data_IF_278578815383
#
_entry.id   IF_278578815383
#
_cell.length_a   1.000
_cell.length_b   1.000
_cell.length_c   1.000
_cell.angle_alpha   90.00
_cell.angle_beta   90.00
_cell.angle_gamma   90.00
#
_symmetry.space_group_name_H-M   'P 1'
#
loop_
_entity.id
_entity.type
_entity.pdbx_description
1 polymer ?
#
# COMPACT_ATOMS: atom_id res chain seq x y z
N UNK A 1 4.07 -13.11 -21.96
CA UNK A 1 4.51 -12.44 -23.11
C UNK A 1 5.19 -12.98 -24.08
N UNK A 2 4.98 -12.89 -25.67
CA UNK A 2 5.73 -13.24 -26.86
C UNK A 2 6.38 -11.82 -27.52
N UNK A 3 7.64 -11.66 -27.86
CA UNK A 3 8.21 -10.71 -27.57
C UNK A 3 7.08 -9.71 -28.87
N UNK A 4 6.52 -8.57 -28.16
CA UNK A 4 5.65 -7.64 -28.73
C UNK A 4 6.78 -6.44 -30.44
N UNK A 5 7.96 -6.38 -29.55
CA UNK A 5 8.89 -6.18 -30.49
C UNK A 5 9.35 -6.82 -31.38
N UNK A 6 9.28 -8.28 -31.43
CA UNK A 6 9.98 -8.93 -32.41
C UNK A 6 8.82 -9.11 -33.69
N UNK A 7 7.30 -9.46 -33.29
CA UNK A 7 6.18 -9.37 -33.64
C UNK A 7 5.76 -8.58 -34.50
N UNK A 8 5.66 -7.21 -34.06
CA UNK A 8 5.57 -5.81 -34.15
C UNK A 8 6.64 -5.53 -35.44
N UNK A 9 8.15 -5.78 -35.48
CA UNK A 9 9.00 -5.29 -36.47
C UNK A 9 8.90 -6.41 -37.48
N UNK A 10 8.10 -7.91 -37.26
CA UNK A 10 7.92 -8.88 -38.06
C UNK A 10 6.36 -8.26 -39.13
N UNK A 11 5.55 -7.95 -38.21
CA UNK A 11 4.49 -7.21 -38.81
C UNK A 11 4.74 -5.86 -39.53
N UNK A 12 5.49 -4.97 -38.76
CA UNK A 12 5.96 -4.38 -39.68
C UNK A 12 6.71 -3.97 -41.00
N UNK A 13 7.60 -5.15 -40.45
CA UNK A 13 8.43 -5.36 -41.91
C UNK A 13 7.10 -6.04 -43.24
N UNK A 14 6.64 -6.82 -42.99
CA UNK A 14 5.36 -7.32 -43.76
C UNK A 14 4.41 -6.85 -44.40
N UNK A 15 4.02 -4.70 -43.79
CA UNK A 15 3.27 -4.17 -44.30
C UNK A 15 4.29 -3.04 -44.77
N UNK A 16 5.31 -3.12 -44.69
CA UNK A 16 6.48 -2.45 -45.47
C UNK A 16 6.15 -3.35 -46.65
N UNK A 17 6.66 -4.53 -47.03
CA UNK A 17 7.27 -4.77 -47.90
C UNK A 17 5.99 -5.00 -48.91
N UNK A 18 4.44 -5.57 -48.80
CA UNK A 18 3.09 -4.87 -49.02
C UNK A 18 3.06 -3.49 -49.74
N UNK A 19 3.26 -2.95 -48.93
CA UNK A 19 3.22 -1.27 -49.11
C UNK A 19 4.01 -0.92 -50.62
N UNK A 20 5.29 -1.42 -50.06
CA UNK A 20 6.39 -1.31 -51.74
C UNK A 20 6.08 -2.14 -52.78
N UNK A 21 5.66 -3.49 -52.74
CA UNK A 21 5.08 -3.92 -53.98
C UNK A 21 3.67 -3.70 -54.51
N UNK A 22 2.63 -2.49 -53.22
CA UNK A 22 1.66 -1.78 -54.54
C UNK A 22 1.85 -0.66 -55.03
N UNK A 23 3.12 -0.15 -54.45
CA UNK A 23 4.31 1.10 -54.94
C UNK A 23 4.20 0.71 -56.20
N UNK A 24 5.08 -0.30 -56.15
CA UNK A 24 5.69 -0.86 -57.32
C UNK A 24 4.63 -1.48 -58.24
N UNK A 25 3.62 -2.08 -58.32
CA UNK A 25 2.38 -2.18 -59.03
C UNK A 25 1.70 -0.86 -59.38
N UNK A 26 1.50 -0.07 -58.99
CA UNK A 26 1.14 1.31 -59.31
C UNK A 26 1.94 2.07 -59.91
N UNK A 27 3.62 1.19 -60.55
CA UNK A 27 3.95 2.09 -61.66
C UNK A 27 4.94 3.16 -60.79
N UNK A 28 5.27 2.86 -59.41
CA UNK A 28 6.17 4.03 -58.96
C UNK A 28 7.20 3.41 -58.12
N UNK A 29 8.43 2.78 -58.54
CA UNK A 29 9.07 1.86 -57.94
C UNK A 29 9.78 2.46 -56.60
N UNK A 30 9.24 2.62 -55.35
CA UNK A 30 10.14 2.51 -54.35
C UNK A 30 10.97 1.53 -53.72
N UNK A 31 12.22 1.67 -53.70
CA UNK A 31 12.89 0.41 -53.07
C UNK A 31 13.01 -0.78 -53.17
N UNK A 32 12.83 -0.86 -54.44
CA UNK A 32 12.41 -2.29 -54.86
C UNK A 32 13.90 -3.67 -55.13
N UNK A 33 14.54 -2.86 -54.89
CA UNK A 33 16.42 -3.71 -54.73
C UNK A 33 16.64 -4.30 -53.34
N UNK A 34 15.47 -3.93 -52.13
CA UNK A 34 15.26 -4.26 -50.99
C UNK A 34 14.56 -5.36 -50.88
N UNK A 35 13.34 -5.68 -51.43
CA UNK A 35 12.47 -6.71 -51.46
C UNK A 35 12.94 -7.88 -51.17
N UNK A 36 14.38 -8.60 -52.05
CA UNK A 36 14.31 -10.07 -51.79
C UNK A 36 14.91 -10.15 -50.74
N UNK A 37 15.82 -9.36 -49.86
CA UNK A 37 16.53 -9.34 -48.48
C UNK A 37 14.89 -9.35 -47.28
N UNK A 38 14.40 -8.54 -47.47
CA UNK A 38 13.61 -8.25 -46.65
C UNK A 38 12.23 -9.69 -46.39
N UNK A 39 12.08 -10.12 -47.72
CA UNK A 39 10.76 -11.34 -48.11
C UNK A 39 11.78 -13.02 -47.25
N UNK A 40 13.36 -13.03 -47.72
CA UNK A 40 14.10 -14.08 -47.60
C UNK A 40 14.01 -13.94 -45.51
N UNK A 41 13.65 -12.86 -44.94
CA UNK A 41 13.76 -12.43 -43.57
C UNK A 41 12.28 -12.95 -42.83
N UNK A 42 11.39 -12.70 -43.80
CA UNK A 42 10.00 -13.09 -43.80
C UNK A 42 9.68 -14.64 -43.42
N UNK A 43 10.79 -15.59 -44.53
CA UNK A 43 10.30 -16.71 -44.90
C UNK A 43 11.00 -17.56 -43.61
N UNK A 44 11.85 -16.71 -42.71
CA UNK A 44 12.90 -17.12 -41.59
C UNK A 44 12.04 -16.64 -40.45
N UNK A 45 10.56 -15.87 -40.23
CA UNK A 45 10.02 -15.34 -39.11
C UNK A 45 9.13 -16.91 -38.58
N UNK A 46 9.03 -16.87 -37.53
CA UNK A 46 8.16 -18.21 -36.90
C UNK A 46 6.82 -17.89 -37.24
N UNK A 47 6.47 -18.88 -37.83
CA UNK A 47 4.80 -19.14 -38.60
C UNK A 47 3.98 -19.72 -37.26
N UNK A 48 2.73 -18.45 -37.16
CA UNK A 48 1.68 -18.88 -36.40
C UNK A 48 0.84 -20.19 -36.36
N UNK A 49 1.58 -21.06 -35.34
CA UNK A 49 0.82 -22.48 -34.86
C UNK A 49 -1.13 -22.15 -34.81
N UNK A 50 -1.83 -23.12 -35.17
CA UNK A 50 -3.33 -23.22 -34.56
C UNK A 50 -4.04 -22.74 -33.56
N UNK A 51 -4.55 -21.53 -33.21
CA UNK A 51 -5.92 -21.42 -32.29
C UNK A 51 -6.10 -22.57 -31.03
N UNK A 52 -6.00 -22.06 -30.39
CA UNK A 52 -5.32 -22.76 -28.69
C UNK A 52 -4.28 -23.02 -28.15
N UNK A 53 -4.49 -22.12 -26.99
CA UNK A 53 -3.07 -22.13 -26.08
C UNK A 53 -3.28 -21.55 -24.19
N UNK A 54 -2.81 -22.79 -23.80
CA UNK A 54 -3.10 -22.66 -22.27
C UNK A 54 -1.51 -22.19 -21.64
N UNK A 55 -1.84 -21.22 -20.27
CA UNK A 55 -0.75 -21.02 -19.95
C UNK A 55 -0.06 -22.10 -18.93
N UNK A 56 0.89 -22.09 -18.35
CA UNK A 56 1.75 -22.83 -17.79
C UNK A 56 2.36 -22.12 -16.58
N UNK A 57 2.75 -21.84 -15.04
CA UNK A 57 3.27 -21.67 -14.28
C UNK A 57 4.32 -22.05 -14.17
N UNK A 58 5.98 -21.33 -14.21
CA UNK A 58 7.16 -21.74 -14.23
C UNK A 58 8.02 -20.95 -13.60
N UNK A 59 8.85 -21.93 -12.93
CA UNK A 59 10.02 -20.90 -12.06
C UNK A 59 11.50 -21.80 -12.29
N UNK A 60 12.40 -21.00 -12.28
CA UNK A 60 13.87 -21.47 -12.30
C UNK A 60 14.57 -21.05 -11.49
N UNK A 61 15.75 -21.20 -11.05
CA UNK A 61 16.67 -20.36 -10.19
C UNK A 61 17.83 -19.61 -11.62
N UNK A 62 18.22 -18.39 -10.65
CA UNK A 62 19.44 -17.21 -11.54
C UNK A 62 19.88 -17.77 -11.31
N UNK A 63 21.33 -17.98 -12.15
CA UNK A 63 22.33 -17.80 -12.39
C UNK A 63 23.34 -19.29 -11.84
N UNK A 64 22.70 -20.41 -12.29
CA UNK A 64 23.02 -21.72 -12.29
C UNK A 64 22.89 -22.09 -13.83
N UNK A 65 23.81 -22.22 -14.43
CA UNK A 65 23.85 -22.94 -15.71
C UNK A 65 23.22 -24.11 -16.27
N UNK A 66 22.66 -25.33 -15.34
CA UNK A 66 22.41 -26.29 -15.01
C UNK A 66 20.82 -26.44 -14.61
N UNK A 67 19.87 -25.50 -14.10
CA UNK A 67 19.03 -25.84 -13.62
C UNK A 67 17.97 -26.11 -13.89
N UNK A 68 17.31 -27.64 -14.02
CA UNK A 68 16.04 -28.00 -14.76
C UNK A 68 14.53 -26.99 -13.82
N UNK A 69 13.79 -26.59 -15.44
CA UNK A 69 12.74 -25.54 -14.62
C UNK A 69 11.71 -26.26 -14.72
N UNK A 70 11.03 -25.71 -13.28
CA UNK A 70 9.58 -26.48 -13.02
C UNK A 70 8.32 -25.62 -13.07
N UNK A 71 7.66 -26.64 -13.71
CA UNK A 71 6.54 -25.73 -14.37
C UNK A 71 4.74 -26.25 -13.69
N UNK A 72 4.16 -25.66 -13.69
CA UNK A 72 2.29 -26.11 -13.32
C UNK A 72 1.19 -26.06 -14.11
N UNK A 73 0.30 -26.42 -13.84
CA UNK A 73 -0.98 -26.05 -14.49
C UNK A 73 -1.65 -25.31 -13.44
N UNK A 74 -1.32 -24.77 -12.44
CA UNK A 74 -2.09 -24.24 -11.68
C UNK A 74 -1.02 -22.87 -10.71
N UNK A 75 -1.32 -21.72 -10.71
CA UNK A 75 -0.42 -20.99 -10.14
C UNK A 75 -0.40 -20.76 -9.16
N UNK A 76 -0.80 -21.38 -7.96
CA UNK A 76 -0.74 -22.11 -6.76
C UNK A 76 0.25 -23.03 -6.31
N UNK A 77 0.14 -23.99 -6.90
CA UNK A 77 1.53 -24.83 -6.96
C UNK A 77 2.49 -24.74 -6.85
N UNK A 78 2.88 -23.27 -8.28
CA UNK A 78 4.19 -22.66 -8.16
C UNK A 78 5.05 -21.74 -7.39
N UNK A 79 4.09 -21.59 -5.91
CA UNK A 79 4.40 -20.64 -4.70
C UNK A 79 5.00 -21.62 -3.68
N UNK A 80 4.05 -22.26 -3.66
CA UNK A 80 4.51 -23.50 -1.99
C UNK A 80 5.64 -24.16 -1.97
N UNK A 81 6.18 -24.65 -3.33
CA UNK A 81 7.22 -25.44 -3.13
C UNK A 81 8.69 -24.48 -3.40
N UNK A 82 8.97 -23.13 -3.39
CA UNK A 82 9.56 -21.84 -3.94
C UNK A 82 9.73 -20.92 -3.62
N UNK A 83 10.47 -20.05 -2.62
CA UNK A 83 10.65 -19.42 -1.49
C UNK A 83 12.12 -18.76 -1.90
N UNK A 84 12.43 -18.64 -2.66
CA UNK A 84 13.79 -18.27 -2.21
C UNK A 84 14.24 -16.77 -3.15
N UNK A 85 15.28 -16.25 -2.82
CA UNK A 85 15.11 -14.54 -3.57
C UNK A 85 16.08 -15.11 -5.01
N UNK A 86 16.61 -15.86 -5.25
CA UNK A 86 17.32 -16.42 -6.44
C UNK A 86 16.19 -17.14 -7.20
N UNK A 87 14.92 -17.51 -6.93
CA UNK A 87 13.75 -18.19 -7.96
C UNK A 87 13.01 -16.85 -8.39
N UNK A 88 13.26 -17.36 -10.03
CA UNK A 88 12.66 -16.52 -10.99
C UNK A 88 11.47 -16.78 -11.30
N UNK A 89 10.07 -16.35 -11.26
CA UNK A 89 8.85 -16.71 -12.03
C UNK A 89 8.33 -16.29 -13.05
N UNK A 90 7.87 -16.81 -14.36
CA UNK A 90 7.24 -16.61 -15.36
C UNK A 90 6.23 -17.70 -15.69
N UNK A 91 4.99 -16.99 -16.52
CA UNK A 91 4.02 -18.03 -16.96
C UNK A 91 4.48 -17.76 -18.64
N UNK A 92 3.96 -19.12 -18.94
CA UNK A 92 4.93 -19.32 -20.29
C UNK A 92 2.99 -19.38 -21.38
N UNK A 93 2.30 -19.27 -22.26
CA UNK A 93 1.54 -19.51 -22.86
C UNK A 93 1.99 -20.84 -23.88
N UNK A 94 1.66 -21.73 -23.91
CA UNK A 94 1.73 -23.27 -24.37
C UNK A 94 0.74 -23.90 -25.55
N UNK A 95 0.93 -24.25 -26.66
CA UNK A 95 -0.02 -24.82 -26.70
C UNK A 95 -1.31 -25.31 -26.62
N UNK A 96 -2.33 -25.70 -26.74
CA UNK A 96 -3.27 -26.50 -26.09
C UNK A 96 -2.97 -27.83 -26.80
N UNK A 97 -3.48 -28.74 -25.88
CA UNK A 97 -2.65 -30.09 -26.25
C UNK A 97 -1.58 -30.69 -26.02
N UNK A 98 -0.54 -30.12 -26.03
CA UNK A 98 0.96 -29.88 -25.61
C UNK A 98 1.38 -30.78 -24.50
N UNK A 99 2.00 -31.80 -24.66
CA UNK A 99 2.23 -32.73 -24.33
C UNK A 99 3.34 -32.44 -23.40
N UNK A 100 3.75 -33.32 -21.84
CA UNK A 100 4.63 -33.01 -20.38
C UNK A 100 6.25 -32.68 -21.35
N UNK A 101 6.43 -33.33 -21.98
CA UNK A 101 7.73 -33.11 -22.73
C UNK A 101 7.94 -32.25 -23.45
N UNK A 102 7.04 -31.66 -24.48
CA UNK A 102 6.98 -30.33 -24.91
C UNK A 102 6.79 -28.99 -24.32
N UNK A 103 5.81 -29.23 -23.41
CA UNK A 103 6.12 -27.88 -22.12
C UNK A 103 7.17 -27.61 -21.33
N UNK A 104 7.96 -29.28 -21.29
CA UNK A 104 9.20 -29.02 -20.58
C UNK A 104 10.39 -28.33 -21.38
N UNK A 105 10.27 -28.58 -22.35
CA UNK A 105 11.06 -28.14 -23.57
C UNK A 105 11.14 -26.51 -23.78
N UNK A 106 9.92 -26.02 -23.57
CA UNK A 106 9.24 -24.79 -24.03
C UNK A 106 10.28 -23.54 -23.08
N UNK A 107 9.65 -24.57 -21.60
CA UNK A 107 9.63 -23.93 -20.21
C UNK A 107 10.91 -23.74 -20.20
N UNK A 108 12.23 -25.04 -20.52
CA UNK A 108 13.68 -24.59 -20.51
C UNK A 108 14.43 -23.54 -21.41
N UNK A 109 13.85 -23.84 -22.90
CA UNK A 109 14.18 -22.72 -23.50
C UNK A 109 13.63 -21.24 -23.31
N UNK A 110 12.64 -20.97 -22.72
CA UNK A 110 11.97 -19.86 -22.49
C UNK A 110 12.96 -19.43 -20.78
N UNK A 111 13.69 -20.05 -20.25
CA UNK A 111 14.37 -19.98 -18.92
C UNK A 111 15.70 -19.13 -19.66
N UNK A 112 16.50 -20.34 -20.50
CA UNK A 112 17.66 -20.27 -20.85
C UNK A 112 17.95 -18.99 -21.73
N UNK A 113 16.96 -18.55 -22.62
CA UNK A 113 17.36 -17.49 -24.05
C UNK A 113 16.46 -16.33 -23.06
N UNK A 114 15.90 -16.32 -21.22
CA UNK A 114 15.54 -15.34 -20.66
C UNK A 114 14.57 -14.88 -21.10
N UNK A 115 13.86 -15.37 -21.66
CA UNK A 115 12.59 -14.84 -22.38
C UNK A 115 11.26 -14.03 -21.51
N UNK A 116 11.38 -14.33 -20.45
CA UNK A 116 10.38 -13.43 -19.75
C UNK A 116 10.74 -12.22 -19.26
N UNK A 117 12.09 -11.48 -19.66
CA UNK A 117 12.68 -10.32 -19.68
C UNK A 117 12.43 -9.39 -20.49
N UNK A 118 12.35 -10.16 -21.98
CA UNK A 118 12.28 -9.85 -23.16
C UNK A 118 11.12 -8.87 -23.84
N UNK A 119 10.09 -8.61 -22.71
CA UNK A 119 9.01 -7.72 -22.94
C UNK A 119 8.19 -7.93 -23.80
N UNK A 120 6.70 -8.69 -23.76
CA UNK A 120 6.13 -9.86 -24.61
C UNK A 120 4.48 -9.92 -24.60
N UNK A 121 3.58 -10.53 -24.87
CA UNK A 121 2.56 -12.19 -25.37
C UNK A 121 2.35 -13.19 -24.87
N UNK A 122 2.98 -14.41 -25.40
CA UNK A 122 3.14 -15.56 -24.60
C UNK A 122 4.06 -16.14 -22.98
N UNK A 123 5.09 -15.46 -23.00
CA UNK A 123 6.03 -15.99 -21.78
C UNK A 123 6.57 -14.82 -20.94
N UNK A 124 5.55 -14.40 -19.82
CA UNK A 124 5.74 -13.26 -19.05
C UNK A 124 6.28 -13.28 -17.88
N UNK A 125 7.10 -12.85 -17.34
CA UNK A 125 7.98 -12.86 -15.86
C UNK A 125 6.77 -12.20 -15.10
N UNK A 126 6.70 -12.70 -13.65
CA UNK A 126 5.96 -12.91 -13.11
C UNK A 126 6.31 -12.15 -12.05
N UNK A 127 5.90 -10.83 -11.55
CA UNK A 127 6.94 -10.59 -10.10
C UNK A 127 6.48 -11.84 -8.64
N UNK A 128 7.30 -12.28 -7.62
CA UNK A 128 6.71 -13.02 -6.79
C UNK A 128 5.44 -12.50 -6.09
N UNK A 129 4.62 -13.54 -5.86
CA UNK A 129 3.27 -12.72 -4.93
C UNK A 129 3.52 -12.07 -4.60
N UNK A 130 2.87 -10.93 -4.62
CA UNK A 130 2.91 -9.86 -3.87
C UNK A 130 2.00 -10.01 -2.76
N UNK A 131 1.90 -9.60 -1.19
CA UNK A 131 1.31 -9.97 -0.35
C UNK A 131 -0.04 -8.96 -0.67
N UNK A 132 -1.04 -10.01 0.13
CA UNK A 132 -2.30 -9.49 -0.66
C UNK A 132 -2.76 -7.79 -0.37
N UNK A 133 -2.04 -7.64 0.74
CA UNK A 133 -1.88 -5.79 1.45
C UNK A 133 -0.50 -5.29 2.06
N UNK A 134 -0.24 -4.94 0.50
CA UNK A 134 1.53 -4.29 1.17
C UNK A 134 1.16 -3.02 2.33
N UNK A 135 2.23 -3.05 3.10
CA UNK A 135 2.09 -1.46 3.58
C UNK A 135 2.92 -0.04 2.64
N UNK A 136 1.75 0.78 2.71
CA UNK A 136 2.88 1.95 2.25
C UNK A 136 3.45 2.68 3.05
N UNK A 137 4.65 3.65 2.56
CA UNK A 137 5.49 3.76 3.16
C UNK A 137 6.05 4.78 2.60
N UNK A 138 6.61 6.19 3.13
CA UNK A 138 7.54 6.98 2.48
C UNK A 138 8.69 6.76 1.95
N UNK A 139 8.96 6.66 0.98
CA UNK A 139 10.83 6.54 0.63
C UNK A 139 11.17 7.62 0.44
N UNK A 140 12.51 8.05 0.86
CA UNK A 140 13.48 8.86 1.42
C UNK A 140 14.78 8.66 0.28
N UNK A 141 14.93 9.64 -0.66
CA UNK A 141 16.70 9.48 -1.50
C UNK A 141 17.31 11.33 -1.01
N UNK A 142 18.35 10.77 -0.06
CA UNK A 142 19.31 11.29 0.59
C UNK A 142 20.12 11.73 -0.44
N UNK A 143 20.08 13.27 -1.11
CA UNK A 143 21.14 13.61 -1.95
C UNK A 143 22.24 14.80 -1.54
N UNK A 144 23.47 14.67 -2.35
CA UNK A 144 24.30 16.19 -2.24
C UNK A 144 23.98 17.01 -1.57
N UNK A 145 22.69 17.59 -3.03
CA UNK A 145 21.79 18.64 -2.91
C UNK A 145 20.70 19.03 -2.39
N UNK A 146 20.21 17.70 -1.44
CA UNK A 146 18.63 17.65 -0.69
C UNK A 146 18.29 16.49 -0.48
N UNK A 147 16.85 16.51 -0.25
CA UNK A 147 16.53 14.97 -0.01
C UNK A 147 14.82 15.10 -1.03
N UNK A 148 14.88 14.47 -1.71
CA UNK A 148 13.58 13.99 -2.22
C UNK A 148 13.00 12.84 -1.74
N UNK A 149 11.69 13.42 -1.46
CA UNK A 149 10.41 12.02 -1.13
C UNK A 149 9.30 12.10 -2.34
N UNK A 150 9.11 10.51 -1.75
CA UNK A 150 8.50 9.32 -3.10
C UNK A 150 7.69 9.00 -1.92
N UNK A 151 7.02 8.15 -2.38
CA UNK A 151 5.66 7.03 -1.91
C UNK A 151 6.51 5.48 -2.31
N UNK A 152 6.19 4.83 -1.86
CA UNK A 152 6.54 2.92 -1.91
C UNK A 152 5.25 2.21 -1.37
N UNK A 153 5.58 1.14 -1.32
CA UNK A 153 5.06 0.10 -0.71
C UNK A 153 6.16 -1.19 -0.27
N UNK A 154 5.96 -1.32 1.30
CA UNK A 154 7.18 -2.83 1.55
C UNK A 154 6.05 -3.45 1.79
N UNK A 155 6.45 -4.88 1.32
CA UNK A 155 5.60 -5.92 1.68
C UNK A 155 6.78 -6.61 3.19
N UNK A 156 6.41 -6.86 4.03
CA UNK A 156 6.27 -7.09 5.53
C UNK A 156 7.18 -8.31 4.98
N UNK A 157 6.85 -9.70 4.73
CA UNK A 157 7.44 -11.03 4.27
C UNK A 157 8.66 -11.12 4.09
N UNK A 158 9.34 -10.62 2.67
CA UNK A 158 9.96 -10.17 2.08
C UNK A 158 10.84 -9.48 2.44
N UNK A 159 10.42 -8.08 3.04
CA UNK A 159 10.80 -6.91 2.83
C UNK A 159 11.71 -6.09 1.57
N UNK A 160 10.99 -6.68 0.84
CA UNK A 160 11.04 -5.80 -0.56
C UNK A 160 10.39 -4.53 -0.73
N UNK A 161 10.63 -3.38 -1.27
CA UNK A 161 10.21 -1.86 -1.59
C UNK A 161 10.03 -1.93 -2.83
N UNK A 162 8.84 -1.93 -2.99
CA UNK A 162 8.04 -1.42 -5.18
C UNK A 162 7.03 -0.66 -5.21
N UNK A 163 6.84 -0.37 -6.04
CA UNK A 163 6.10 0.57 -6.39
C UNK A 163 6.17 1.87 -6.13
N UNK A 164 8.27 2.27 -6.18
CA UNK A 164 7.84 3.56 -5.90
C UNK A 164 7.92 5.00 -6.58
N UNK A 165 6.88 5.77 -6.38
CA UNK A 165 6.93 6.39 -7.08
C UNK A 165 7.51 7.65 -7.97
N UNK A 166 7.61 7.90 -8.85
CA UNK A 166 8.78 8.96 -9.48
C UNK A 166 8.25 10.57 -8.93
N UNK A 167 9.34 11.07 -7.44
CA UNK A 167 9.38 12.16 -7.30
C UNK A 167 9.69 13.47 -8.40
N UNK A 168 9.59 14.69 -8.66
CA UNK A 168 9.04 15.61 -9.57
C UNK A 168 10.45 15.79 -10.09
N UNK A 169 10.41 15.52 -11.54
CA UNK A 169 12.05 15.11 -12.24
C UNK A 169 12.38 16.28 -12.48
N UNK A 170 11.92 17.86 -11.69
CA UNK A 170 12.78 18.57 -12.19
C UNK A 170 14.32 19.17 -11.22
N UNK A 171 14.56 18.71 -10.21
CA UNK A 171 15.48 18.89 -9.38
C UNK A 171 17.14 17.68 -9.87
N UNK A 172 18.23 18.84 -10.52
CA UNK A 172 19.22 18.13 -10.60
C UNK A 172 20.32 17.82 -9.42
N UNK A 173 19.88 16.40 -8.58
CA UNK A 173 20.88 16.10 -7.03
C UNK A 173 21.41 15.58 -8.23
N UNK A 174 22.94 15.67 -7.78
CA UNK A 174 24.37 14.79 -8.77
C UNK A 174 25.08 13.31 -7.85
N UNK A 175 24.86 13.24 -6.42
CA UNK A 175 24.97 11.70 -5.85
C UNK A 175 23.82 11.92 -5.05
N UNK A 176 23.64 10.29 -4.95
CA UNK A 176 22.88 9.83 -3.83
C UNK A 176 24.01 9.35 -2.97
N UNK A 177 23.14 9.83 -1.68
CA UNK A 177 24.18 9.64 -0.02
C UNK A 177 23.22 8.30 0.80
N UNK A 178 22.08 8.23 0.64
CA UNK A 178 21.34 7.05 1.59
C UNK A 178 19.82 7.34 0.87
N UNK A 179 19.43 5.75 1.34
CA UNK A 179 17.77 5.65 0.79
C UNK A 179 17.50 4.70 1.97
N UNK A 180 16.22 5.32 2.19
CA UNK A 180 15.54 5.15 3.81
C UNK A 180 13.91 5.00 3.59
N UNK A 181 13.22 3.84 4.22
CA UNK A 181 11.96 4.22 4.03
C UNK A 181 11.17 4.52 5.90
N UNK A 182 10.64 5.81 5.82
CA UNK A 182 9.55 5.92 6.56
C UNK A 182 8.25 5.07 6.76
N UNK A 183 8.68 4.13 8.56
CA UNK A 183 7.49 3.72 8.58
C UNK A 183 6.90 4.33 10.02
N UNK A 184 6.00 4.89 9.95
CA UNK A 184 5.53 6.18 11.06
C UNK A 184 6.47 6.91 11.46
N UNK A 185 6.83 6.55 13.00
CA UNK A 185 7.97 7.48 13.28
C UNK A 185 9.25 6.91 12.88
N UNK A 186 9.61 5.74 12.53
CA UNK A 186 10.97 5.23 12.02
C UNK A 186 11.27 5.18 10.96
N UNK A 187 12.44 6.19 10.87
CA UNK A 187 13.12 5.85 9.53
C UNK A 187 14.49 4.39 9.37
N UNK A 188 13.75 3.61 8.39
CA UNK A 188 14.85 2.77 7.82
C UNK A 188 15.60 2.78 7.01
N UNK A 189 17.11 2.07 7.05
CA UNK A 189 17.72 1.98 5.81
C UNK A 189 17.52 0.98 4.80
N UNK A 190 17.04 1.08 3.27
CA UNK A 190 17.62 0.13 2.48
C UNK A 190 18.57 -0.25 2.04
N UNK A 191 18.83 -1.27 0.87
CA UNK A 191 19.60 -2.09 0.24
C UNK A 191 19.74 -2.53 -0.87
N UNK A 192 20.57 -2.17 -1.88
CA UNK A 192 20.43 -3.01 -3.00
C UNK A 192 21.34 -4.14 -3.13
N UNK A 193 20.70 -5.56 -2.66
CA UNK A 193 21.55 -6.41 -2.41
C UNK A 193 22.37 -7.13 -3.95
N UNK A 194 21.18 -6.97 -5.15
CA UNK A 194 20.91 -6.90 -6.35
C UNK A 194 21.56 -6.24 -7.29
N UNK A 195 21.62 -4.90 -6.75
CA UNK A 195 21.82 -3.76 -7.31
C UNK A 195 20.85 -3.10 -8.06
N UNK A 196 19.52 -3.44 -8.17
CA UNK A 196 18.38 -2.96 -8.66
C UNK A 196 16.94 -2.98 -7.72
N UNK A 197 16.86 -3.48 -6.83
CA UNK A 197 15.57 -3.89 -6.17
C UNK A 197 16.36 -3.12 -4.78
N UNK A 198 14.83 -2.50 -3.63
CA UNK A 198 15.26 -1.84 -2.69
C UNK A 198 14.76 -3.00 -1.07
N UNK A 199 15.54 -3.63 -0.51
CA UNK A 199 15.39 -4.69 0.26
C UNK A 199 15.37 -3.96 2.33
N UNK A 200 14.43 -3.91 3.06
CA UNK A 200 14.80 -3.95 4.52
C UNK A 200 15.65 -5.13 5.12
N UNK A 201 16.48 -4.58 5.98
CA UNK A 201 17.24 -5.37 6.37
C UNK A 201 16.86 -6.80 7.37
N UNK A 202 17.02 -8.02 7.80
CA UNK A 202 15.65 -9.06 8.55
C UNK A 202 15.58 -8.35 9.75
N UNK A 203 16.74 -8.18 10.62
CA UNK A 203 16.49 -7.61 12.05
C UNK A 203 15.37 -6.57 12.20
N UNK A 204 15.44 -5.58 10.92
CA UNK A 204 14.08 -4.03 11.00
C UNK A 204 13.19 -5.07 10.57
N UNK A 205 13.03 -6.09 9.89
CA UNK A 205 11.47 -6.62 9.69
C UNK A 205 11.23 -7.30 10.80
N UNK A 206 12.05 -8.01 11.57
CA UNK A 206 11.92 -8.87 12.84
C UNK A 206 11.18 -7.58 13.82
N UNK A 207 11.85 -6.62 14.00
CA UNK A 207 11.38 -5.67 14.88
C UNK A 207 9.74 -5.07 14.44
N UNK A 208 9.96 -4.58 13.10
CA UNK A 208 8.40 -4.43 12.59
C UNK A 208 7.35 -5.51 12.79
N UNK A 209 7.69 -6.63 12.54
CA UNK A 209 7.09 -7.91 13.38
C UNK A 209 6.72 -7.86 14.58
N UNK A 210 8.01 -7.80 15.90
CA UNK A 210 7.67 -7.81 17.11
C UNK A 210 7.42 -6.91 18.10
N UNK A 211 6.97 -5.83 17.58
CA UNK A 211 6.26 -4.63 18.69
C UNK A 211 4.84 -5.59 19.16
N UNK A 212 4.96 -5.32 20.29
CA UNK A 212 3.43 -5.83 20.97
C UNK A 212 2.07 -5.13 20.30
N UNK A 213 1.27 -5.83 20.16
CA UNK A 213 -0.05 -5.79 19.30
C UNK A 213 -0.71 -4.83 20.11
N UNK A 214 -1.12 -3.07 19.37
CA UNK A 214 -1.89 -2.68 20.68
C UNK A 214 -3.43 -2.96 20.11
N UNK A 215 -4.14 -3.42 21.33
CA UNK A 215 -5.80 -4.13 21.25
C UNK A 215 -6.58 -3.01 21.43
N UNK A 216 -7.09 -2.30 20.22
CA UNK A 216 -7.90 -1.33 19.88
C UNK A 216 -9.45 -1.82 19.98
N UNK A 217 -10.60 -1.12 20.64
CA UNK A 217 -11.47 -1.58 20.72
C UNK A 217 -12.60 -1.27 19.94
N UNK A 218 -13.44 -2.12 19.47
CA UNK A 218 -14.09 -1.41 17.98
C UNK A 218 -14.99 -0.16 18.70
N UNK A 219 -14.66 1.16 17.84
CA UNK A 219 -15.26 2.47 18.25
C UNK A 219 -14.12 3.28 18.67
N UNK A 220 -13.17 3.06 19.12
CA UNK A 220 -12.05 3.60 18.99
C UNK A 220 -11.58 4.75 18.02
N UNK A 221 -11.36 6.27 17.88
CA UNK A 221 -10.52 6.73 17.61
C UNK A 221 -9.76 7.20 17.51
N UNK A 222 -8.63 6.86 15.89
CA UNK A 222 -7.26 6.87 16.06
C UNK A 222 -6.48 7.98 14.69
N UNK A 223 -5.57 8.25 14.69
CA UNK A 223 -5.31 8.59 13.58
C UNK A 223 -4.20 7.91 12.89
N UNK A 224 -4.29 7.74 12.00
CA UNK A 224 -4.02 6.91 10.74
C UNK A 224 -3.23 7.91 9.40
N UNK A 225 -1.94 7.07 8.96
CA UNK A 225 -1.14 7.38 8.03
C UNK A 225 -2.02 6.71 6.62
N UNK A 226 -2.58 7.66 6.01
CA UNK A 226 -3.30 6.88 5.08
C UNK A 226 -3.00 7.90 3.89
N UNK A 227 -1.70 6.98 2.52
CA UNK A 227 -1.10 7.97 1.43
C UNK A 227 0.23 8.68 1.77
N UNK A 228 0.56 8.64 3.35
CA UNK A 228 1.53 9.72 3.42
C UNK A 228 0.93 11.05 4.83
N UNK A 229 -0.69 10.98 4.45
CA UNK A 229 -1.63 12.23 4.89
C UNK A 229 -1.88 11.54 6.16
N UNK A 230 -2.24 12.80 7.39
CA UNK A 230 -3.01 11.82 8.40
C UNK A 230 -4.06 12.19 8.88
N UNK A 231 -4.95 11.09 7.98
CA UNK A 231 -6.37 11.30 8.21
C UNK A 231 -6.46 10.79 9.93
N UNK A 232 -7.98 10.35 10.14
CA UNK A 232 -9.32 10.25 11.43
C UNK A 232 -9.87 9.32 10.73
N UNK A 233 -9.86 7.99 11.36
CA UNK A 233 -10.86 7.29 11.46
C UNK A 233 -11.61 6.31 13.00
N UNK A 234 -12.71 5.77 12.93
CA UNK A 234 -12.66 4.77 14.20
C UNK A 234 -12.69 3.23 13.56
N UNK A 235 -11.68 2.58 14.57
CA UNK A 235 -11.47 1.31 14.57
C UNK A 235 -12.86 0.31 14.57
N UNK A 236 -13.17 -0.74 13.54
CA UNK A 236 -13.99 -1.67 13.15
C UNK A 236 -13.85 -2.82 13.99
N UNK A 237 -12.43 -3.51 13.66
CA UNK A 237 -12.36 -4.47 13.62
C UNK A 237 -10.25 -4.74 14.10
N UNK A 238 -9.96 -5.05 14.73
CA UNK A 238 -8.89 -5.84 14.49
C UNK A 238 -8.43 -7.40 14.02
N UNK A 239 -7.92 -7.42 13.07
CA UNK A 239 -7.19 -8.86 12.42
C UNK A 239 -5.82 -9.24 12.92
N UNK A 240 -5.67 -9.60 14.25
CA UNK A 240 -4.42 -10.09 15.01
C UNK A 240 -3.30 -11.18 14.66
N UNK A 241 -4.29 -12.11 13.13
CA UNK A 241 -3.16 -12.87 12.48
C UNK A 241 -2.18 -11.77 11.51
N UNK A 242 -2.59 -10.92 11.30
CA UNK A 242 -1.93 -9.82 10.52
C UNK A 242 -1.49 -8.35 10.74
N UNK A 243 -1.51 -8.49 11.72
CA UNK A 243 -1.07 -7.07 12.44
C UNK A 243 -1.85 -5.69 12.11
N UNK A 244 -3.26 -6.07 11.27
CA UNK A 244 -4.12 -5.22 10.80
C UNK A 244 -5.13 -4.96 11.73
N UNK A 245 -5.40 -3.48 11.57
CA UNK A 245 -6.59 -2.60 12.38
C UNK A 245 -7.35 -2.46 11.04
N UNK A 246 -8.71 -2.98 11.42
CA UNK A 246 -10.02 -2.15 10.21
C UNK A 246 -10.24 -0.90 10.52
N UNK A 247 -10.37 -0.04 10.02
CA UNK A 247 -10.46 1.65 10.00
C UNK A 247 -11.30 1.99 9.08
N UNK A 248 -12.41 2.67 9.73
CA UNK A 248 -13.52 3.52 9.28
C UNK A 248 -12.93 4.99 8.71
N UNK A 249 -12.75 5.47 7.80
CA UNK A 249 -12.15 6.33 7.44
C UNK A 249 -13.14 7.07 6.12
N UNK A 250 -13.96 8.28 6.56
CA UNK A 250 -15.07 8.94 5.91
C UNK A 250 -16.10 8.28 5.79
N UNK A 251 -16.28 7.10 6.17
CA UNK A 251 -16.98 6.01 5.63
C UNK A 251 -16.83 5.09 5.09
N UNK A 252 -16.37 4.57 4.57
CA UNK A 252 -15.20 3.55 4.26
C UNK A 252 -14.08 2.96 5.14
N UNK A 253 -14.61 1.37 4.86
CA UNK A 253 -13.60 0.87 6.00
C UNK A 253 -12.32 0.00 5.33
N UNK A 254 -11.14 0.41 5.67
CA UNK A 254 -9.55 -0.13 5.14
C UNK A 254 -8.96 -0.71 6.08
N UNK A 255 -7.97 -1.47 5.59
CA UNK A 255 -7.10 -2.39 6.51
C UNK A 255 -5.76 -1.45 6.46
N UNK A 256 -5.45 -1.32 7.71
CA UNK A 256 -4.26 -0.87 7.65
C UNK A 256 -3.47 -1.61 8.74
N UNK A 257 -1.99 -1.84 8.37
CA UNK A 257 -1.16 -2.11 9.34
C UNK A 257 -0.93 -1.18 10.43
N UNK A 258 -1.05 -1.94 11.76
CA UNK A 258 -0.82 -1.18 13.10
C UNK A 258 0.60 -0.30 13.22
N UNK A 259 1.06 -0.49 12.34
CA UNK A 259 2.66 0.99 12.49
C UNK A 259 2.26 2.22 12.02
N UNK A 260 1.05 1.93 10.63
CA UNK A 260 0.24 2.98 9.99
C UNK A 260 -0.58 3.77 11.01
N UNK A 261 -0.94 2.91 12.37
CA UNK A 261 -1.93 3.65 13.00
C UNK A 261 -1.12 4.39 14.15
N UNK A 262 -1.29 5.73 14.10
CA UNK A 262 -0.98 7.05 15.16
C UNK A 262 -1.57 6.62 16.75
N UNK A 263 -1.80 7.51 17.17
CA UNK A 263 -2.24 8.21 18.84
C UNK A 263 -3.79 7.67 18.46
N UNK A 264 -4.71 7.33 19.57
CA UNK A 264 -5.45 7.53 19.77
C UNK A 264 -5.75 8.17 20.13
N UNK A 265 -6.88 9.23 19.92
CA UNK A 265 -7.90 10.16 19.88
C UNK A 265 -8.51 10.51 21.04
N UNK A 266 -8.65 11.83 21.71
CA UNK A 266 -9.83 11.74 22.66
C UNK A 266 -10.51 13.41 21.93
N UNK A 267 -11.49 13.59 22.44
CA UNK A 267 -12.65 14.34 22.11
C UNK A 267 -11.63 16.09 21.78
N UNK A 268 -10.74 16.26 22.86
CA UNK A 268 -9.70 17.80 22.80
C UNK A 268 -8.87 17.44 21.84
N UNK A 269 -7.83 16.36 21.34
CA UNK A 269 -7.08 16.16 20.87
C UNK A 269 -7.82 16.60 19.28
N UNK A 270 -8.08 16.24 19.49
CA UNK A 270 -9.58 15.80 18.01
C UNK A 270 -9.84 17.33 17.54
N UNK A 271 -10.47 18.78 18.57
CA UNK A 271 -10.76 19.62 18.61
C UNK A 271 -9.43 20.29 18.18
N UNK A 272 -8.37 20.10 19.27
CA UNK A 272 -7.40 21.03 18.69
C UNK A 272 -6.58 20.96 17.21
N UNK A 273 -6.36 19.43 16.55
CA UNK A 273 -6.39 19.43 15.14
C UNK A 273 -7.02 20.15 14.35
N UNK A 274 -8.08 20.85 14.81
CA UNK A 274 -9.27 21.58 13.89
C UNK A 274 -9.50 23.17 14.72
N UNK A 275 -8.81 23.89 15.00
CA UNK A 275 -8.87 25.27 15.93
C UNK A 275 -9.67 26.03 15.47
N UNK A 276 -9.77 26.20 13.88
CA UNK A 276 -10.03 27.21 13.09
C UNK A 276 -12.14 26.65 12.85
N UNK A 277 -12.94 27.50 13.19
CA UNK A 277 -14.57 27.96 12.93
C UNK A 277 -14.78 26.74 11.53
N UNK A 278 -14.99 25.64 11.28
CA UNK A 278 -15.44 24.97 9.87
C UNK A 278 -14.34 24.57 9.45
N UNK A 279 -12.96 24.19 10.07
CA UNK A 279 -11.47 24.19 8.88
C UNK A 279 -12.35 22.04 9.38
N UNK A 280 -12.60 21.73 10.38
CA UNK A 280 -13.07 20.16 10.57
C UNK A 280 -13.84 19.62 9.92
N UNK A 281 -13.35 18.73 8.62
CA UNK A 281 -14.41 18.23 7.79
C UNK A 281 -15.99 17.37 8.43
N UNK A 282 -16.81 17.16 8.00
CA UNK A 282 -18.13 16.81 8.11
C UNK A 282 -17.68 15.30 8.67
N UNK A 283 -16.73 14.23 8.74
CA UNK A 283 -16.88 12.91 9.10
C UNK A 283 -16.15 13.05 10.35
N UNK A 284 -15.07 14.03 10.76
CA UNK A 284 -14.44 14.04 11.73
C UNK A 284 -15.10 14.74 12.40
N UNK A 285 -16.35 15.68 12.49
CA UNK A 285 -17.54 16.00 12.95
C UNK A 285 -17.88 15.36 13.50
N UNK A 286 -18.61 14.36 12.68
CA UNK A 286 -19.65 12.80 13.11
C UNK A 286 -18.50 12.43 14.50
N UNK A 287 -17.46 12.25 13.99
CA UNK A 287 -16.45 11.08 15.02
C UNK A 287 -16.23 11.93 16.69
N UNK A 288 -16.50 13.42 16.21
CA UNK A 288 -15.89 14.25 17.55
C UNK A 288 -17.13 14.26 18.62
N UNK A 289 -18.41 14.02 17.90
CA UNK A 289 -19.32 13.87 18.47
C UNK A 289 -19.79 12.28 19.36
N UNK A 290 -19.19 11.23 18.69
CA UNK A 290 -18.75 9.80 18.84
C UNK A 290 -18.22 9.62 20.27
N UNK A 291 -16.63 10.62 20.37
CA UNK A 291 -15.78 10.44 21.36
C UNK A 291 -16.25 11.50 22.66
N UNK A 292 -17.42 12.23 22.67
CA UNK A 292 -17.91 13.01 23.35
C UNK A 292 -19.09 12.20 24.27
N UNK A 293 -19.66 11.33 23.21
CA UNK A 293 -21.06 10.25 23.83
C UNK A 293 -19.97 9.14 24.47
N UNK A 294 -19.19 8.50 23.94
CA UNK A 294 -18.22 7.32 24.51
C UNK A 294 -17.25 7.94 25.82
N UNK A 295 -16.96 9.23 25.68
CA UNK A 295 -15.82 9.65 27.29
C UNK A 295 -17.16 9.75 28.26
N UNK A 296 -17.88 10.74 27.67
CA UNK A 296 -19.53 11.35 29.14
C UNK A 296 -19.76 10.15 29.43
N UNK A 297 -19.99 8.77 28.59
CA UNK A 297 -20.19 7.82 28.52
C UNK A 297 -19.88 6.50 29.30
N UNK A 298 -17.95 6.72 29.31
CA UNK A 298 -17.61 5.94 30.54
C UNK A 298 -17.72 6.74 31.64
N UNK A 299 -17.54 8.01 32.09
CA UNK A 299 -17.73 8.98 33.25
C UNK A 299 -19.57 8.88 33.66
N UNK A 300 -20.40 8.50 33.13
CA UNK A 300 -21.23 8.23 33.73
C UNK A 300 -21.69 6.89 34.52
N UNK A 301 -20.52 5.99 34.34
CA UNK A 301 -20.41 4.65 34.70
C UNK A 301 -19.54 4.20 35.76
N UNK A 302 -18.64 5.61 35.52
CA UNK A 302 -17.81 5.91 37.25
C UNK A 302 -18.50 6.32 38.10
N UNK A 303 -18.26 5.86 40.10
CA UNK A 303 -18.62 5.89 40.75
C UNK A 303 -18.83 7.80 41.32
N UNK A 304 -17.67 8.10 40.44
CA UNK A 304 -17.15 9.68 40.76
C UNK A 304 -16.44 9.93 39.82
N UNK A 305 -16.12 11.11 39.54
CA UNK A 305 -15.56 12.23 38.33
C UNK A 305 -14.45 12.84 39.24
N UNK A 306 -13.36 12.57 38.46
CA UNK A 306 -12.25 13.46 39.05
C UNK A 306 -12.05 14.77 38.17
N UNK A 307 -10.86 15.93 38.57
CA UNK A 307 -10.40 16.46 37.72
C UNK A 307 -9.53 15.93 36.49
N UNK A 308 -8.80 14.86 36.49
CA UNK A 308 -8.20 14.44 35.53
C UNK A 308 -8.97 13.67 34.31
N UNK A 309 -10.26 13.61 34.70
CA UNK A 309 -11.32 12.92 33.65
C UNK A 309 -11.48 13.66 33.24
N UNK A 310 -11.31 15.09 33.48
CA UNK A 310 -11.82 16.24 32.57
C UNK A 310 -10.88 16.97 31.73
N UNK A 311 -9.47 16.43 31.92
CA UNK A 311 -8.69 17.46 31.37
C UNK A 311 -8.45 16.62 29.70
N UNK A 312 -8.45 15.89 29.53
CA UNK A 312 -9.05 15.36 28.23
C UNK A 312 -9.79 15.49 27.36
N UNK A 313 -11.22 15.68 28.02
CA UNK A 313 -12.29 16.59 27.15
C UNK A 313 -12.05 17.36 26.66
N UNK A 314 -13.00 17.85 25.43
CA UNK A 314 -13.11 18.78 24.87
C UNK A 314 -14.68 19.57 25.41
N UNK A 315 -14.67 21.21 25.39
CA UNK A 315 -15.61 22.24 25.94
C UNK A 315 -17.01 21.57 25.14
N UNK A 316 -17.10 20.85 24.41
CA UNK A 316 -18.34 19.74 24.59
C UNK A 316 -18.90 18.70 25.48
N UNK A 317 -17.74 17.74 25.75
CA UNK A 317 -17.82 16.49 26.49
C UNK A 317 -17.76 17.98 27.57
N UNK A 318 -16.92 18.71 28.36
CA UNK A 318 -16.95 18.87 29.49
C UNK A 318 -18.29 19.66 30.09
N UNK A 319 -19.00 20.27 28.80
CA UNK A 319 -20.48 21.22 28.76
C UNK A 319 -21.38 20.02 29.39
N UNK A 320 -21.52 18.67 28.90
CA UNK A 320 -22.56 17.30 28.71
C UNK A 320 -22.44 16.89 30.24
N UNK A 321 -20.57 16.60 30.40
CA UNK A 321 -20.64 16.36 32.10
C UNK A 321 -20.87 17.34 33.14
N UNK A 322 -20.79 18.59 32.72
CA UNK A 322 -21.29 19.65 33.15
C UNK A 322 -22.82 19.76 33.76
N UNK A 323 -23.83 19.43 32.82
CA UNK A 323 -25.25 19.35 32.52
C UNK A 323 -25.70 18.24 32.94
N UNK A 324 -24.90 16.99 33.51
CA UNK A 324 -25.29 15.65 33.49
C UNK A 324 -24.85 15.35 34.19
N UNK A 325 -23.69 15.19 34.49
CA UNK A 325 -23.05 14.16 35.53
C UNK A 325 -22.38 15.07 36.97
N UNK A 326 -22.71 16.48 36.83
CA UNK A 326 -22.64 17.03 37.80
C UNK A 326 -22.46 16.97 39.52
N UNK A 327 -23.55 16.10 39.63
CA UNK A 327 -23.56 15.59 41.19
C UNK A 327 -22.85 14.07 41.45
N UNK A 328 -22.21 13.59 40.45
CA UNK A 328 -21.41 12.39 40.41
C UNK A 328 -19.49 13.33 40.05
N UNK A 329 -19.09 14.50 39.83
CA UNK A 329 -18.33 14.81 40.20
C UNK A 329 -17.81 15.41 41.63
N UNK A 330 -16.50 14.98 41.81
CA UNK A 330 -16.09 15.77 43.17
C UNK A 330 -15.62 17.09 43.03
N UNK A 331 -15.39 17.51 44.27
CA UNK A 331 -15.61 18.94 44.98
C UNK A 331 -14.51 19.64 43.71
N UNK A 332 -13.30 19.03 43.83
CA UNK A 332 -12.35 19.94 43.34
C UNK A 332 -13.05 19.67 40.90
N UNK A 333 -13.80 18.61 40.93
CA UNK A 333 -14.30 18.78 39.68
C UNK A 333 -15.39 19.25 39.21
N UNK A 334 -16.01 19.92 40.43
CA UNK A 334 -17.41 20.72 40.37
C UNK A 334 -16.69 21.91 39.82
N UNK A 335 -15.11 22.59 40.86
CA UNK A 335 -14.51 23.58 40.81
C UNK A 335 -13.93 23.69 39.28
N UNK A 336 -13.14 23.21 39.21
CA UNK A 336 -12.99 23.09 37.56
C UNK A 336 -13.89 23.37 37.08
N UNK A 337 -15.03 22.97 36.69
CA UNK A 337 -16.36 22.65 35.82
C UNK A 337 -17.09 24.63 35.75
N UNK A 338 -16.88 25.04 37.18
CA UNK A 338 -17.69 26.14 37.30
C UNK A 338 -16.32 27.56 37.00
N UNK A 339 -15.05 27.13 36.80
CA UNK A 339 -14.12 28.03 36.62
C UNK A 339 -13.37 27.54 35.03
N UNK A 340 -13.96 26.87 34.45
CA UNK A 340 -13.49 26.46 33.24
C UNK A 340 -13.41 27.56 32.29
N UNK A 341 -12.90 27.65 31.09
CA UNK A 341 -12.42 28.73 30.47
C UNK A 341 -13.88 29.13 29.46
N UNK A 342 -14.59 28.48 29.28
CA UNK A 342 -15.36 28.05 28.17
C UNK A 342 -16.42 28.84 28.84
N UNK A 343 -17.42 30.12 28.75
CA UNK A 343 -18.46 30.41 29.55
C UNK A 343 -19.46 29.77 29.40
N UNK A 344 -20.23 29.12 28.18
CA UNK A 344 -21.21 27.67 27.74
C UNK A 344 -20.72 26.61 29.02
N UNK A 345 -19.74 26.18 29.67
CA UNK A 345 -18.90 25.27 30.41
C UNK A 345 -19.75 25.57 31.78
N UNK A 346 -19.29 26.40 32.13
CA UNK A 346 -19.37 27.16 33.46
C UNK A 346 -21.16 27.86 33.66
N UNK A 347 -21.50 27.84 32.42
CA UNK A 347 -22.94 27.83 32.36
C UNK A 347 -24.07 26.80 32.75
N UNK A 348 -23.44 25.59 32.04
CA UNK A 348 -24.25 24.56 32.25
C UNK A 348 -23.62 24.34 33.89
N UNK A 349 -22.64 24.16 34.42
CA UNK A 349 -22.36 24.19 35.68
C UNK A 349 -22.67 24.70 37.25
N UNK A 350 -23.25 26.18 36.72
CA UNK A 350 -23.96 27.19 37.19
C UNK A 350 -25.26 26.93 37.72
N UNK A 351 -25.86 25.94 36.27
CA UNK A 351 -27.52 25.85 36.45
C UNK A 351 -27.32 24.39 36.97
N UNK A 352 -26.83 23.28 36.81
CA UNK A 352 -26.74 21.90 37.86
C UNK A 352 -26.09 22.45 38.74
N UNK A 353 -25.68 23.25 39.98
CA UNK A 353 -25.39 23.04 40.73
C UNK A 353 -26.40 23.47 41.87
N UNK A 354 -27.34 24.66 40.98
CA UNK A 354 -27.97 25.46 41.50
C UNK A 354 -29.48 24.28 41.75
N UNK A 355 -29.63 23.48 40.31
CA UNK A 355 -30.55 21.73 40.51
C UNK A 355 -30.55 21.14 41.59
N UNK A 356 -29.12 20.80 41.94
CA UNK A 356 -29.16 20.10 42.98
C UNK A 356 -28.51 20.64 44.46
N UNK A 357 -28.55 21.88 45.02
CA UNK A 357 -28.72 22.32 45.95
C UNK A 357 -30.51 22.40 45.97
N UNK A 358 -31.20 22.44 44.86
CA UNK A 358 -32.87 22.16 45.45
C UNK A 358 -33.18 20.73 45.90
N UNK A 359 -32.06 19.52 45.03
CA UNK A 359 -32.21 18.27 45.54
C UNK A 359 -32.26 17.77 46.63
N UNK A 360 -31.26 17.89 47.70
CA UNK A 360 -30.80 18.39 48.97
C UNK A 360 -31.61 19.28 50.55
#
# INVERSE_FOLDING_TARGET
MKSNFAYDVSQCLQHAVERVKIANAAGDPILSAWLPGAEALLEQAPKAGPAGTRTVFCVTIEGESFGSVNWYHDAANRTEAYLGDDHVFFDLDVPEGATKEEIGALAELAAWETWYDVGRSDCRRVPPKFPDYPIEVRFLSIWEGGTSTSRAKLDLESGYVFAIEASDPCVRFKQLLAETIEVGSKAISVSKPDGVRYFVGPENLRELKEQQPLSYEPGVVVEVDFDGEVAVGAVKAMVSALNEVVVNVAGTDYGFHRLQIGRTMTSKLLAEKYPVKGSMPHHVTYLLYQLRETEVGRLSRSSEVAVADLQDLDRGARAAVASMLFGKCSNDARTFLLNDEHSHVRSCAVISQSELVLAN
#
